data_IF_604948942693
#
_entry.id   IF_604948942693
#
_cell.length_a   1.000
_cell.length_b   1.000
_cell.length_c   1.000
_cell.angle_alpha   90.00
_cell.angle_beta   90.00
_cell.angle_gamma   90.00
#
_symmetry.space_group_name_H-M   'P 1'
#
loop_
_entity.id
_entity.type
_entity.pdbx_description
1 polymer ?
#
# COMPACT_ATOMS: atom_id res chain seq x y z
N UNK A 1 -17.46 14.41 -86.90
CA UNK A 1 -16.67 14.14 -85.76
C UNK A 1 -16.59 15.22 -84.65
N UNK A 2 -16.86 15.14 -83.43
CA UNK A 2 -16.40 16.12 -82.81
C UNK A 2 -15.46 15.53 -81.49
N UNK A 3 -14.64 16.20 -80.86
CA UNK A 3 -14.18 15.59 -79.76
C UNK A 3 -14.79 14.79 -78.51
N UNK A 4 -14.41 13.59 -78.18
CA UNK A 4 -15.11 13.41 -76.96
C UNK A 4 -14.35 14.02 -75.35
N UNK A 5 -15.37 14.82 -74.61
CA UNK A 5 -14.71 15.52 -73.46
C UNK A 5 -13.67 14.89 -72.83
N UNK A 6 -12.83 15.27 -71.96
CA UNK A 6 -11.70 14.32 -71.57
C UNK A 6 -12.71 14.17 -70.28
N UNK A 7 -12.28 13.28 -69.40
CA UNK A 7 -12.74 12.85 -68.36
C UNK A 7 -12.52 13.75 -66.96
N UNK A 8 -13.66 13.97 -66.50
CA UNK A 8 -13.64 14.84 -65.21
C UNK A 8 -12.56 14.33 -64.48
N UNK A 9 -11.90 15.20 -63.92
CA UNK A 9 -11.12 14.59 -62.63
C UNK A 9 -11.19 14.29 -61.28
N UNK A 10 -10.99 12.63 -61.01
CA UNK A 10 -11.55 12.37 -59.88
C UNK A 10 -11.47 13.25 -59.12
N UNK A 11 -12.30 12.76 -58.02
CA UNK A 11 -12.81 13.39 -56.94
C UNK A 11 -11.72 12.93 -56.03
N UNK A 12 -11.02 14.44 -55.45
CA UNK A 12 -10.03 14.11 -54.43
C UNK A 12 -10.38 13.24 -53.72
N UNK A 13 -9.09 12.69 -52.71
CA UNK A 13 -8.91 11.87 -51.89
C UNK A 13 -10.32 12.72 -50.71
N UNK A 14 -10.93 11.86 -49.93
CA UNK A 14 -11.61 11.87 -48.58
C UNK A 14 -10.56 11.62 -47.41
N UNK A 15 -10.19 13.12 -46.48
CA UNK A 15 -9.32 13.09 -45.57
C UNK A 15 -9.87 11.14 -44.85
N UNK A 16 -8.95 10.58 -44.70
CA UNK A 16 -8.86 9.84 -43.96
C UNK A 16 -9.31 10.16 -42.43
N UNK A 17 -10.16 9.68 -41.73
CA UNK A 17 -10.41 10.56 -40.52
C UNK A 17 -8.84 10.34 -39.64
N UNK A 18 -8.47 11.19 -38.78
CA UNK A 18 -7.81 11.51 -38.07
C UNK A 18 -7.58 10.49 -36.99
N UNK A 19 -6.29 9.79 -36.64
CA UNK A 19 -6.03 9.01 -36.01
C UNK A 19 -6.73 9.34 -35.02
N UNK A 20 -7.59 8.93 -33.74
CA UNK A 20 -8.12 9.53 -32.58
C UNK A 20 -6.41 9.65 -31.23
N UNK A 21 -6.48 10.53 -31.45
CA UNK A 21 -5.02 11.32 -30.42
C UNK A 21 -5.08 10.17 -29.08
N UNK A 22 -4.13 9.75 -29.36
CA UNK A 22 -3.46 8.68 -28.04
C UNK A 22 -3.83 9.28 -26.50
N UNK A 23 -4.63 9.82 -26.23
CA UNK A 23 -4.71 10.62 -25.15
C UNK A 23 -6.43 9.90 -24.10
N UNK A 24 -5.71 9.15 -22.72
CA UNK A 24 -7.07 8.99 -21.95
C UNK A 24 -6.25 7.36 -21.91
N UNK A 25 -4.91 6.96 -22.17
CA UNK A 25 -5.00 5.39 -20.98
C UNK A 25 -4.78 5.63 -19.80
N UNK A 26 -5.45 5.60 -18.57
CA UNK A 26 -5.32 5.24 -17.55
C UNK A 26 -3.77 4.35 -16.57
N UNK A 27 -2.86 5.83 -16.80
CA UNK A 27 -1.57 5.40 -15.97
C UNK A 27 -1.71 4.62 -14.11
N UNK A 28 -1.03 3.87 -14.45
CA UNK A 28 -1.19 2.84 -12.91
C UNK A 28 -0.13 3.77 -12.06
N UNK A 29 -0.95 3.89 -11.04
CA UNK A 29 -0.07 4.32 -9.76
C UNK A 29 1.30 3.61 -9.57
N UNK A 30 2.40 4.54 -8.99
CA UNK A 30 3.91 3.96 -8.55
C UNK A 30 4.01 3.76 -7.33
N UNK A 31 3.59 3.01 -6.32
CA UNK A 31 4.28 2.83 -5.47
C UNK A 31 5.50 2.48 -5.13
N UNK A 32 5.87 3.06 -3.73
CA UNK A 32 7.63 2.87 -3.64
C UNK A 32 7.86 2.11 -1.98
N UNK A 33 9.01 1.54 -2.05
CA UNK A 33 9.29 0.75 -0.84
C UNK A 33 9.55 1.91 0.25
N UNK A 34 9.53 1.63 1.54
CA UNK A 34 9.30 2.16 2.72
C UNK A 34 10.11 1.40 3.62
N UNK A 35 11.50 1.73 4.22
CA UNK A 35 12.23 1.33 5.24
C UNK A 35 12.16 1.97 6.79
N UNK A 36 11.39 1.53 7.47
CA UNK A 36 11.13 1.65 8.90
C UNK A 36 12.23 1.18 10.44
N UNK A 37 12.56 1.79 11.06
CA UNK A 37 12.31 0.98 12.14
C UNK A 37 11.58 1.04 13.41
N UNK A 38 11.78 -0.13 14.41
CA UNK A 38 10.30 -0.03 15.32
C UNK A 38 11.42 -0.86 16.85
N UNK A 39 11.30 -0.52 17.83
CA UNK A 39 11.66 -1.09 18.78
C UNK A 39 10.74 -2.78 19.23
N UNK A 40 11.41 -3.96 19.60
CA UNK A 40 11.20 -5.34 19.83
C UNK A 40 9.46 -4.62 21.08
N UNK A 41 8.53 -5.50 20.75
CA UNK A 41 7.25 -5.47 21.83
C UNK A 41 6.63 -3.68 21.71
N UNK A 42 6.33 -3.20 20.32
CA UNK A 42 6.00 -1.93 20.40
C UNK A 42 5.30 -2.15 18.98
N UNK A 43 4.12 -1.12 19.11
CA UNK A 43 3.65 -1.22 17.83
C UNK A 43 4.22 0.17 17.05
N UNK A 44 3.98 0.10 15.68
CA UNK A 44 4.52 1.38 15.04
C UNK A 44 3.07 1.79 13.82
N UNK A 45 3.01 2.84 13.47
CA UNK A 45 2.23 3.31 13.05
C UNK A 45 2.63 3.91 11.74
N UNK A 46 2.13 3.10 10.58
CA UNK A 46 3.42 3.44 9.24
C UNK A 46 2.38 4.52 7.85
N UNK A 47 2.56 5.69 7.55
CA UNK A 47 1.80 6.17 6.21
C UNK A 47 2.64 5.56 5.42
N UNK A 48 1.82 4.92 4.15
CA UNK A 48 2.52 3.91 3.95
C UNK A 48 2.54 4.60 1.98
N UNK A 49 1.37 5.77 2.39
CA UNK A 49 1.43 6.27 0.86
C UNK A 49 2.25 7.85 0.64
N UNK A 50 2.78 7.58 1.74
CA UNK A 50 3.51 8.93 1.70
C UNK A 50 4.61 9.75 0.81
N UNK A 51 4.97 8.00 0.03
CA UNK A 51 5.99 8.44 -0.86
C UNK A 51 5.87 7.83 -2.37
N UNK A 52 4.42 7.56 -2.52
CA UNK A 52 3.65 6.72 -3.69
C UNK A 52 3.05 8.09 -4.29
N UNK A 53 2.74 8.03 -5.36
CA UNK A 53 2.06 8.94 -6.86
C UNK A 53 1.33 7.93 -7.51
N UNK A 54 0.44 8.70 -8.09
CA UNK A 54 -0.62 8.14 -8.62
C UNK A 54 -0.74 8.11 -10.31
N UNK A 55 0.50 9.19 -10.88
CA UNK A 55 0.76 8.81 -12.28
C UNK A 55 -0.40 9.02 -13.28
N UNK A 56 -1.17 10.53 -12.80
CA UNK A 56 -1.64 10.98 -13.76
C UNK A 56 -3.44 11.17 -12.99
N UNK A 57 -3.48 10.28 -12.11
CA UNK A 57 -4.70 9.93 -11.27
C UNK A 57 -4.38 9.82 -10.26
N UNK A 58 -5.45 10.49 -9.19
CA UNK A 58 -5.32 10.35 -7.65
C UNK A 58 -5.63 8.53 -7.04
N UNK A 59 -4.47 8.74 -6.23
CA UNK A 59 -4.76 7.55 -5.51
C UNK A 59 -5.69 7.54 -4.67
N UNK A 60 -6.24 6.02 -4.33
CA UNK A 60 -7.20 5.87 -3.38
C UNK A 60 -7.31 5.11 -2.52
N UNK A 61 -6.90 6.22 -1.19
CA UNK A 61 -6.00 5.44 -0.72
C UNK A 61 -7.04 4.58 0.68
N UNK A 62 -8.34 4.03 0.56
CA UNK A 62 -9.02 2.95 0.94
C UNK A 62 -8.91 1.46 -0.21
N UNK A 63 -8.43 1.82 -1.13
CA UNK A 63 -7.69 0.64 -1.56
C UNK A 63 -6.47 -0.35 -1.57
N UNK A 64 -6.30 0.08 -0.55
CA UNK A 64 -4.65 -0.74 -0.10
C UNK A 64 -4.90 -1.80 0.30
N UNK A 65 -4.34 -2.88 -0.40
CA UNK A 65 -3.73 -4.27 0.05
C UNK A 65 -2.63 -4.45 0.87
N UNK A 66 -2.75 -5.83 1.20
CA UNK A 66 -1.66 -6.45 1.70
C UNK A 66 -1.49 -7.69 1.32
N UNK A 67 -0.31 -7.60 0.44
CA UNK A 67 -0.40 -8.66 -0.62
C UNK A 67 0.39 -10.20 0.00
N UNK A 68 1.08 -9.46 1.00
CA UNK A 68 2.33 -10.34 1.36
C UNK A 68 2.26 -9.94 3.42
N UNK A 69 1.77 -10.81 4.25
CA UNK A 69 1.61 -10.32 5.81
C UNK A 69 3.17 -10.72 6.01
N UNK A 70 3.80 -9.92 7.06
CA UNK A 70 5.15 -10.22 7.90
C UNK A 70 4.73 -11.73 8.44
N UNK A 71 6.26 -11.80 8.40
CA UNK A 71 6.74 -13.58 8.69
C UNK A 71 6.69 -13.11 10.33
N UNK A 72 7.51 -12.44 10.79
CA UNK A 72 7.46 -12.08 12.63
C UNK A 72 6.66 -11.04 13.28
N UNK A 73 5.71 -10.87 13.13
CA UNK A 73 4.80 -9.57 12.97
C UNK A 73 3.46 -9.76 12.77
N UNK A 74 2.40 -8.79 12.60
CA UNK A 74 1.20 -8.89 12.22
C UNK A 74 1.04 -7.18 11.53
N UNK A 75 0.25 -6.97 10.48
CA UNK A 75 0.21 -5.59 9.94
C UNK A 75 -1.55 -5.55 9.77
N UNK A 76 -1.79 -4.41 10.38
CA UNK A 76 -3.02 -4.38 10.03
C UNK A 76 -3.37 -2.69 9.01
N UNK A 77 -4.33 -2.85 8.52
CA UNK A 77 -4.79 -1.19 7.93
C UNK A 77 -5.65 -0.74 8.76
N UNK A 78 -5.57 0.39 9.50
CA UNK A 78 -6.30 1.47 10.39
C UNK A 78 -7.26 2.19 9.77
N UNK A 79 -6.82 3.05 9.01
CA UNK A 79 -7.00 4.09 8.13
C UNK A 79 -6.49 4.31 7.26
N UNK A 80 -6.81 4.77 5.86
CA UNK A 80 -6.71 5.45 4.60
C UNK A 80 -5.46 5.38 4.61
N UNK A 81 -4.36 4.81 3.97
CA UNK A 81 -3.08 5.32 3.53
C UNK A 81 -2.08 5.02 4.98
N UNK A 82 -2.69 4.22 6.01
CA UNK A 82 -1.90 3.91 7.65
C UNK A 82 -2.88 2.27 7.81
N UNK A 83 -1.25 2.11 7.82
CA UNK A 83 -1.06 0.51 8.48
C UNK A 83 -0.19 0.69 9.49
N UNK A 84 -0.49 -0.34 10.61
CA UNK A 84 -0.01 -0.50 12.05
C UNK A 84 0.90 -1.69 11.97
N UNK A 85 2.15 -2.23 12.06
CA UNK A 85 2.77 -3.28 12.31
C UNK A 85 3.02 -3.45 13.70
N UNK A 86 2.88 -4.80 14.64
CA UNK A 86 3.36 -5.34 15.80
C UNK A 86 4.14 -6.38 15.79
N UNK A 87 5.54 -6.33 15.66
CA UNK A 87 6.48 -7.66 16.19
C UNK A 87 5.91 -8.64 16.74
N UNK A 88 6.55 -9.55 16.61
CA UNK A 88 5.59 -10.90 17.50
C UNK A 88 6.32 -10.64 18.73
N UNK A 89 6.17 -11.18 20.28
CA UNK A 89 6.72 -10.83 21.53
C UNK A 89 7.82 -11.92 21.40
N UNK A 90 9.09 -10.50 21.71
CA UNK A 90 10.30 -10.97 21.80
C UNK A 90 11.32 -10.76 20.49
N UNK A 91 10.70 -10.68 19.39
CA UNK A 91 11.30 -11.00 17.93
C UNK A 91 12.13 -9.36 18.33
N UNK A 92 13.36 -9.55 17.58
CA UNK A 92 14.46 -8.76 17.00
C UNK A 92 15.07 -9.49 15.66
N UNK A 93 15.07 -8.25 14.79
CA UNK A 93 15.24 -8.89 13.20
C UNK A 93 14.68 -8.35 12.71
N UNK A 94 14.83 -8.62 11.20
CA UNK A 94 13.89 -7.79 9.83
C UNK A 94 13.08 -8.53 9.40
N UNK A 95 11.94 -7.95 9.16
CA UNK A 95 10.73 -8.06 9.04
C UNK A 95 10.01 -7.17 7.64
N UNK A 96 9.37 -8.13 6.92
CA UNK A 96 8.74 -7.08 5.52
C UNK A 96 7.01 -7.37 5.31
N UNK A 97 6.92 -6.87 4.92
CA UNK A 97 5.41 -6.99 4.22
C UNK A 97 5.13 -6.29 2.92
N UNK A 98 4.16 -6.76 2.34
CA UNK A 98 3.89 -6.02 0.33
C UNK A 98 2.76 -5.64 0.44
N UNK A 99 2.49 -4.37 -0.11
CA UNK A 99 1.11 -4.09 -0.74
C UNK A 99 0.77 -3.86 -1.94
N UNK A 100 -0.37 -3.25 -2.42
CA UNK A 100 -0.63 -2.84 -3.31
C UNK A 100 -1.80 -1.63 -3.57
N UNK A 101 -2.18 -0.68 -3.94
CA UNK A 101 -2.95 0.47 -4.19
C UNK A 101 -3.25 0.48 -5.42
N UNK A 102 -4.78 1.13 -5.43
CA UNK A 102 -5.34 1.70 -6.95
C UNK A 102 -5.40 3.16 -6.87
N UNK A 103 -5.46 3.75 -8.02
CA UNK A 103 -6.03 5.00 -8.11
C UNK A 103 -7.71 5.36 -7.84
N UNK A 104 -7.98 6.51 -8.45
CA UNK A 104 -9.88 6.95 -8.26
C UNK A 104 -10.36 6.07 -9.68
N UNK A 105 -9.59 5.89 -10.61
CA UNK A 105 -9.67 4.77 -11.99
C UNK A 105 -10.03 3.33 -12.03
N UNK A 106 -9.24 2.94 -10.49
CA UNK A 106 -8.88 1.29 -10.56
C UNK A 106 -8.52 0.57 -11.17
N UNK A 107 -7.25 1.70 -11.43
CA UNK A 107 -5.29 1.09 -12.10
C UNK A 107 -4.90 0.62 -11.22
N UNK A 108 -4.61 -0.01 -10.67
CA UNK A 108 -3.56 -1.36 -9.59
C UNK A 108 -2.16 -0.59 -9.72
N UNK A 109 -1.16 -0.65 -8.83
CA UNK A 109 0.22 -0.28 -8.83
C UNK A 109 0.76 -1.53 -8.67
N UNK A 110 2.33 -1.50 -9.08
CA UNK A 110 3.33 -1.96 -8.70
C UNK A 110 3.06 -2.81 -6.97
N UNK A 111 3.79 -3.52 -7.03
CA UNK A 111 4.12 -3.96 -5.58
C UNK A 111 5.15 -3.44 -4.83
N UNK A 112 4.63 -2.92 -3.82
CA UNK A 112 5.98 -2.76 -2.97
C UNK A 112 6.19 -2.45 -1.78
N UNK A 113 7.14 -2.69 -1.04
CA UNK A 113 7.94 -3.49 0.13
C UNK A 113 7.34 -2.11 1.00
N UNK A 114 7.31 -2.65 2.48
CA UNK A 114 7.58 -2.02 3.71
C UNK A 114 8.77 -3.19 4.72
N UNK A 115 9.65 -2.71 4.54
CA UNK A 115 11.26 -2.98 4.92
C UNK A 115 10.96 -2.73 6.78
N UNK A 116 11.32 -3.34 7.56
CA UNK A 116 10.94 -3.12 8.84
C UNK A 116 12.12 -4.02 9.87
N UNK A 117 12.81 -2.91 10.72
CA UNK A 117 13.99 -3.49 11.48
C UNK A 117 13.83 -3.12 13.00
N UNK A 118 13.41 -4.22 13.46
CA UNK A 118 13.25 -4.54 15.22
C UNK A 118 14.20 -4.50 15.47
N UNK A 119 14.39 -3.47 16.16
CA UNK A 119 15.48 -3.03 17.45
C UNK A 119 15.15 -3.75 18.98
N UNK A 120 16.09 -4.27 19.45
CA UNK A 120 15.86 -4.40 20.63
C UNK A 120 16.22 -2.82 21.66
N UNK A 121 15.30 -2.73 22.75
CA UNK A 121 15.49 -1.58 23.62
C UNK A 121 16.63 -1.47 24.23
N UNK A 122 17.52 -0.66 24.47
CA UNK A 122 18.64 -0.08 24.60
C UNK A 122 18.22 0.16 26.28
N UNK A 123 18.25 -1.26 26.90
CA UNK A 123 17.83 -0.88 28.19
C UNK A 123 19.42 0.02 29.08
N UNK A 124 19.53 1.17 28.82
CA UNK A 124 20.38 1.63 30.06
C UNK A 124 19.90 0.77 31.43
N UNK A 125 20.93 0.04 31.70
CA UNK A 125 21.04 -0.31 33.61
C UNK A 125 20.87 0.70 34.45
N UNK A 126 19.86 1.72 34.38
CA UNK A 126 20.17 2.15 35.14
C UNK A 126 19.85 1.58 37.12
N UNK A 127 21.22 2.00 37.58
CA UNK A 127 21.40 0.47 38.53
C UNK A 127 19.92 0.58 39.83
N UNK A 128 19.11 -0.36 39.58
CA UNK A 128 17.69 0.05 40.52
C UNK A 128 17.48 -1.32 41.05
N UNK A 129 17.58 -2.42 41.51
CA UNK A 129 16.90 -3.08 42.28
C UNK A 129 16.45 -4.27 41.28
N UNK A 130 16.37 -5.62 42.08
CA UNK A 130 15.45 -6.52 41.34
C UNK A 130 13.93 -6.33 41.05
N UNK A 131 14.06 -6.12 39.81
CA UNK A 131 12.24 -6.08 38.88
C UNK A 131 12.03 -7.53 38.76
N UNK A 132 11.11 -7.27 39.67
CA UNK A 132 9.49 -8.41 39.81
C UNK A 132 9.40 -8.68 38.46
N UNK A 133 10.27 -9.95 37.95
CA UNK A 133 9.42 -10.79 36.84
C UNK A 133 7.70 -10.44 36.67
N UNK A 134 7.51 -9.11 35.86
CA UNK A 134 6.24 -8.69 36.22
C UNK A 134 5.42 -10.35 35.58
N UNK A 135 4.88 -11.02 36.01
CA UNK A 135 3.38 -11.68 35.51
C UNK A 135 2.88 -11.40 33.90
N UNK A 136 2.73 -12.08 33.35
CA UNK A 136 1.92 -12.62 31.71
C UNK A 136 0.52 -11.76 32.21
N UNK A 137 0.53 -10.49 32.36
CA UNK A 137 -0.31 -8.99 32.22
C UNK A 137 -0.21 -8.91 30.88
N UNK A 138 -1.33 -8.78 29.78
CA UNK A 138 -1.48 -8.36 28.32
C UNK A 138 -0.86 -6.55 28.71
N UNK A 139 0.10 -6.24 27.89
CA UNK A 139 0.80 -5.13 28.11
C UNK A 139 -0.58 -3.74 27.25
N UNK A 140 -1.07 -2.83 28.07
CA UNK A 140 -1.67 -2.12 27.42
C UNK A 140 -1.95 -2.09 25.98
N UNK A 141 -0.52 -1.73 25.18
CA UNK A 141 -0.27 -1.85 23.70
C UNK A 141 -1.02 -2.98 23.23
N UNK A 142 -0.53 -4.06 23.79
CA UNK A 142 -1.08 -5.21 23.50
C UNK A 142 -2.22 -5.53 23.29
N UNK A 143 -2.95 -4.75 24.29
CA UNK A 143 -4.46 -4.88 24.19
C UNK A 143 -5.29 -3.68 23.41
N UNK A 144 -4.51 -2.83 22.76
CA UNK A 144 -5.02 -1.96 21.64
C UNK A 144 -5.20 -2.43 20.67
N UNK A 145 -3.78 -2.93 20.07
CA UNK A 145 -3.37 -3.93 19.22
C UNK A 145 -4.95 -5.36 18.88
N UNK A 146 -4.73 -6.04 20.17
CA UNK A 146 -5.97 -6.73 19.99
C UNK A 146 -7.40 -6.18 19.55
N UNK A 147 -7.51 -4.76 19.78
CA UNK A 147 -9.13 -4.45 19.36
C UNK A 147 -8.71 -4.17 17.90
N UNK A 148 -7.58 -3.66 17.54
CA UNK A 148 -7.51 -3.14 16.07
C UNK A 148 -7.31 -4.30 15.48
N UNK A 149 -7.01 -5.69 15.79
CA UNK A 149 -6.97 -6.50 15.10
C UNK A 149 -8.35 -7.23 14.59
N UNK A 150 -9.34 -7.22 16.15
CA UNK A 150 -10.85 -7.45 15.94
C UNK A 150 -11.38 -7.07 15.02
N UNK A 151 -11.45 -5.25 14.65
CA UNK A 151 -12.38 -4.40 14.10
C UNK A 151 -11.36 -4.68 12.68
N UNK A 152 -10.47 -5.22 12.23
CA UNK A 152 -9.65 -5.09 11.13
C UNK A 152 -10.47 -6.67 10.75
N UNK A 153 -11.09 -7.48 11.58
CA UNK A 153 -11.33 -8.80 11.30
C UNK A 153 -12.59 -8.93 10.22
N UNK A 154 -13.48 -7.98 10.98
CA UNK A 154 -14.86 -7.61 10.82
C UNK A 154 -14.93 -6.56 9.15
N UNK A 155 -14.30 -6.41 8.80
CA UNK A 155 -14.03 -5.23 7.45
C UNK A 155 -14.14 -6.33 6.58
N UNK A 156 -12.89 -7.27 6.49
CA UNK A 156 -12.81 -8.59 5.77
C UNK A 156 -13.98 -9.45 5.87
N UNK A 157 -14.84 -10.24 6.40
CA UNK A 157 -16.00 -11.18 6.52
C UNK A 157 -16.96 -10.25 6.17
N UNK A 158 -17.43 -9.39 6.22
CA UNK A 158 -18.35 -8.02 5.39
C UNK A 158 -18.87 -8.35 3.86
N UNK A 159 -17.43 -8.75 3.13
CA UNK A 159 -17.57 -8.49 1.74
C UNK A 159 -18.14 -10.00 0.90
N UNK A 160 -18.19 -10.74 2.04
CA UNK A 160 -19.33 -11.78 1.46
C UNK A 160 -20.46 -12.34 1.84
N UNK A 161 -21.45 -11.33 1.70
CA UNK A 161 -22.88 -11.48 1.67
C UNK A 161 -23.91 -11.60 0.74
#
# INVERSE_FOLDING_TARGET
>A
NEPIPAPAPAPAPIPEPEPVPASLQDQQPIANDINVDVEFDSALSISILANDTGNGDAINAASIEIVKSPSHGQSAIISNGTVVYMPDTGYSGLDNFTYTVKDKNDALSNVASVNISVNKKNVIASNDLPVSEGSGALNPLMLMWLMIMLSAYRLQAGIRG
#
